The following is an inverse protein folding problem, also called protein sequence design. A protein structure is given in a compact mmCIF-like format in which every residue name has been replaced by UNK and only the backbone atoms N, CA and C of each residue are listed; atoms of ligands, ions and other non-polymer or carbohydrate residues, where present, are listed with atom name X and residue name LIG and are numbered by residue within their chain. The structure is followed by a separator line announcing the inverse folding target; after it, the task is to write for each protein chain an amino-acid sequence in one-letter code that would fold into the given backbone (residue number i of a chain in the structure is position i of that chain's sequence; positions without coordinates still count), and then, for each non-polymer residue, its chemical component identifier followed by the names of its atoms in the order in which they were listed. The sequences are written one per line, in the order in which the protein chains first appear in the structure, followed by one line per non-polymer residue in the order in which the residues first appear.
data_IF_345040396607
#
_entry.id   IF_345040396607
#
_cell.length_a   1.000
_cell.length_b   1.000
_cell.length_c   1.000
_cell.angle_alpha   90.00
_cell.angle_beta   90.00
_cell.angle_gamma   90.00
#
_symmetry.space_group_name_H-M   'P 1'
#
loop_
_entity.id
_entity.type
_entity.pdbx_description
1 polymer ?
#
# COMPACT_ATOMS: atom_id res chain seq x y z
N UNK A 1 -7.90 -12.27 1.37
CA UNK A 1 -8.17 -11.25 2.32
C UNK A 1 -7.81 -9.69 1.74
N UNK A 2 -8.61 -9.13 1.44
CA UNK A 2 -8.02 -7.49 0.93
C UNK A 2 -7.92 -6.49 2.11
N UNK A 3 -6.55 -5.74 1.99
CA UNK A 3 -6.33 -4.79 2.95
C UNK A 3 -7.55 -3.88 2.95
N UNK A 4 -8.29 -3.07 4.37
CA UNK A 4 -8.78 -2.42 4.11
C UNK A 4 -8.62 -1.09 4.62
N UNK A 5 -7.26 -0.35 4.35
CA UNK A 5 -6.68 0.20 4.89
C UNK A 5 -5.56 0.69 4.19
N UNK A 6 -4.57 1.98 4.00
CA UNK A 6 -3.42 2.74 3.68
C UNK A 6 -2.94 2.93 4.41
N UNK A 7 -1.45 2.46 4.10
CA UNK A 7 -0.38 2.49 5.19
C UNK A 7 0.05 4.08 4.46
N UNK A 8 0.14 4.84 5.32
CA UNK A 8 0.65 6.17 5.11
C UNK A 8 1.99 6.68 5.75
N UNK A 9 3.57 6.69 5.41
CA UNK A 9 4.57 6.84 5.93
C UNK A 9 4.62 8.37 5.58
N UNK A 10 4.93 8.81 6.93
CA UNK A 10 5.44 10.27 6.90
C UNK A 10 6.65 10.80 7.39
N UNK A 11 7.00 11.65 7.70
CA UNK A 11 8.23 12.31 8.37
C UNK A 11 9.37 13.08 7.30
N UNK A 12 10.46 13.90 7.81
CA UNK A 12 11.47 14.78 6.94
C UNK A 12 12.22 14.03 6.06
N UNK A 13 12.35 14.89 5.00
CA UNK A 13 12.86 14.04 3.82
C UNK A 13 14.60 13.86 4.76
N UNK A 14 14.65 13.11 3.61
CA UNK A 14 16.09 11.53 4.07
C UNK A 14 15.68 11.24 5.53
N UNK A 15 15.05 10.94 5.92
CA UNK A 15 14.21 9.77 6.60
C UNK A 15 14.08 8.22 5.88
N UNK A 16 14.55 7.99 4.48
CA UNK A 16 14.47 6.82 3.95
C UNK A 16 13.36 5.95 3.90
N UNK A 17 12.25 6.85 4.36
CA UNK A 17 10.68 6.01 3.88
C UNK A 17 10.59 5.17 2.56
N UNK A 18 10.90 6.20 1.58
CA UNK A 18 10.42 5.33 0.12
C UNK A 18 11.68 3.87 -0.05
N UNK A 19 13.09 4.38 0.42
CA UNK A 19 13.77 2.97 0.32
C UNK A 19 12.96 2.04 1.18
N UNK A 20 12.83 2.31 2.28
CA UNK A 20 12.17 1.20 3.00
C UNK A 20 10.90 1.04 2.80
N UNK A 21 9.95 1.62 2.36
CA UNK A 21 8.55 0.67 1.67
C UNK A 21 9.07 -0.22 0.67
N UNK A 22 9.69 0.20 -0.15
CA UNK A 22 10.80 -0.64 -1.51
C UNK A 22 10.73 -2.21 -0.74
N UNK A 23 11.85 -1.93 0.26
CA UNK A 23 12.64 -3.18 0.63
C UNK A 23 12.03 -4.02 1.13
N UNK A 24 10.75 -3.57 2.08
CA UNK A 24 10.20 -4.30 3.08
C UNK A 24 8.61 -4.47 2.64
N UNK A 25 8.47 -3.74 2.28
CA UNK A 25 6.65 -4.23 1.45
C UNK A 25 6.54 -4.10 0.26
N UNK A 26 7.70 -4.08 -1.16
CA UNK A 26 7.08 -4.56 -1.84
C UNK A 26 8.46 -5.88 -2.67
N UNK A 27 8.52 -6.65 -2.07
CA UNK A 27 9.08 -7.53 -2.43
C UNK A 27 9.22 -8.52 -3.90
N UNK A 28 7.97 -8.30 -4.02
CA UNK A 28 7.84 -8.85 -5.45
C UNK A 28 7.70 -8.01 -6.92
N UNK A 29 7.58 -6.98 -6.65
CA UNK A 29 7.64 -5.74 -7.97
C UNK A 29 8.29 -4.36 -7.22
N UNK A 30 8.96 -4.22 -7.82
CA UNK A 30 9.17 -2.11 -7.75
C UNK A 30 8.40 -1.60 -8.78
N UNK A 31 7.36 -1.49 -8.70
CA UNK A 31 6.78 -0.71 -9.27
C UNK A 31 6.01 0.76 -8.34
N UNK A 32 6.36 1.35 -8.55
CA UNK A 32 6.34 2.89 -7.63
C UNK A 32 5.64 3.96 -8.86
N UNK A 33 4.52 4.25 -8.21
CA UNK A 33 3.84 5.12 -8.88
C UNK A 33 4.34 6.76 -8.54
N UNK A 34 4.29 7.90 -9.11
CA UNK A 34 4.51 9.33 -9.32
C UNK A 34 3.97 9.80 -8.66
N UNK A 35 3.52 10.26 -7.68
CA UNK A 35 2.42 11.32 -7.09
C UNK A 35 2.29 12.16 -8.27
N UNK A 36 2.90 12.87 -9.33
CA UNK A 36 2.59 13.65 -10.35
C UNK A 36 1.87 12.54 -11.49
N UNK A 37 1.49 11.67 -11.42
CA UNK A 37 0.59 10.65 -12.25
C UNK A 37 -0.66 11.29 -12.59
N UNK A 38 -1.53 11.24 -13.03
CA UNK A 38 -3.00 11.56 -12.96
C UNK A 38 -3.70 10.86 -11.86
N UNK A 39 -4.65 11.24 -11.68
CA UNK A 39 -5.62 10.16 -10.65
C UNK A 39 -6.61 9.09 -11.43
N UNK A 40 -6.11 9.03 -12.77
CA UNK A 40 -6.97 7.71 -13.21
C UNK A 40 -5.72 6.69 -13.33
N UNK A 41 -4.33 7.41 -13.70
CA UNK A 41 -3.66 6.36 -13.98
C UNK A 41 -3.01 5.96 -12.54
N UNK A 42 -3.08 6.26 -11.39
CA UNK A 42 -2.82 5.87 -10.45
C UNK A 42 -3.93 5.00 -9.77
N UNK A 43 -4.87 5.46 -9.98
CA UNK A 43 -6.29 3.99 -9.93
C UNK A 43 -5.95 2.91 -10.81
N UNK A 44 -5.32 2.95 -12.04
CA UNK A 44 -5.17 2.04 -13.06
C UNK A 44 -4.43 0.88 -12.42
N UNK A 45 -3.07 1.81 -11.97
CA UNK A 45 -1.88 0.98 -11.39
C UNK A 45 -2.23 0.37 -10.11
N UNK A 46 -3.11 0.90 -9.23
CA UNK A 46 -3.62 0.17 -8.34
C UNK A 46 -4.53 -1.36 -8.65
N UNK A 47 -4.99 -1.22 -9.69
CA UNK A 47 -5.97 -2.41 -9.67
C UNK A 47 -5.08 -3.47 -11.06
N UNK A 48 -4.28 -2.91 -11.38
CA UNK A 48 -3.70 -4.06 -12.05
C UNK A 48 -2.07 -4.76 -11.08
N UNK A 49 -1.68 -4.18 -9.93
CA UNK A 49 -1.24 -5.30 -8.87
C UNK A 49 -1.98 -6.26 -8.18
N UNK A 50 -1.82 -7.42 -8.95
CA UNK A 50 -3.02 -8.27 -8.20
C UNK A 50 -1.74 -8.80 -6.81
N UNK A 51 -2.28 -8.75 -5.50
CA UNK A 51 -2.07 -9.31 -4.70
C UNK A 51 -0.59 -8.65 -4.09
N UNK A 52 -0.10 -7.39 -4.45
CA UNK A 52 0.65 -6.96 -4.33
C UNK A 52 1.15 -5.69 -3.64
N UNK A 53 2.23 -4.50 -3.11
CA UNK A 53 2.02 -3.50 -3.01
C UNK A 53 2.22 -2.48 -3.92
N UNK A 54 1.34 -1.38 -3.77
CA UNK A 54 1.39 -0.11 -4.73
C UNK A 54 1.97 1.30 -3.86
N UNK A 55 2.84 1.62 -4.30
CA UNK A 55 3.87 2.41 -3.52
C UNK A 55 3.74 3.85 -3.96
N UNK A 56 3.15 4.83 -3.65
CA UNK A 56 2.79 6.42 -4.27
C UNK A 56 3.57 6.72 -3.48
N UNK A 57 5.12 7.65 -3.66
CA UNK A 57 5.92 7.82 -3.16
C UNK A 57 6.12 9.67 -3.49
N UNK A 58 6.29 10.60 -2.33
CA UNK A 58 6.46 11.74 -2.31
C UNK A 58 5.58 12.42 -2.75
N UNK A 59 4.03 11.94 -1.92
CA UNK A 59 3.09 12.86 -1.19
C UNK A 59 3.03 14.14 -1.18
N UNK A 60 3.20 15.11 -1.79
CA UNK A 60 3.09 16.66 -1.39
C UNK A 60 1.47 16.96 -0.75
N UNK A 61 1.19 17.23 0.01
CA UNK A 61 -0.11 17.38 1.37
C UNK A 61 -0.56 18.80 0.62
N UNK A 62 0.46 19.46 0.28
CA UNK A 62 -0.41 21.25 0.20
C UNK A 62 -1.12 21.27 -1.24
N UNK A 63 -1.15 20.51 -1.94
CA UNK A 63 -1.60 21.00 -3.32
C UNK A 63 -3.28 19.82 -3.05
N UNK A 64 -4.06 20.94 -3.66
CA UNK A 64 -5.61 20.20 -3.96
C UNK A 64 -5.48 19.22 -4.87
N UNK A 65 -4.79 18.80 -5.62
CA UNK A 65 -4.81 17.75 -6.93
C UNK A 65 -4.12 16.36 -5.93
N UNK A 66 -3.28 16.65 -4.98
CA UNK A 66 -2.95 15.84 -3.99
C UNK A 66 -3.95 15.12 -3.10
N UNK A 67 -4.44 16.13 -2.20
CA UNK A 67 -5.75 15.87 -1.72
C UNK A 67 -6.74 14.96 -2.16
N UNK A 68 -7.10 15.52 -3.35
CA UNK A 68 -7.65 14.67 -4.49
C UNK A 68 -7.45 12.91 -4.82
N UNK A 69 -6.14 13.06 -4.96
CA UNK A 69 -5.52 11.61 -5.17
C UNK A 69 -5.56 10.95 -4.17
N UNK A 70 -5.27 11.50 -2.83
CA UNK A 70 -4.83 10.49 -1.99
C UNK A 70 -6.68 10.04 -1.43
N UNK A 71 -7.28 11.14 -1.17
CA UNK A 71 -9.06 10.84 -1.03
C UNK A 71 -9.52 9.41 -2.29
N UNK A 72 -9.17 9.70 -3.07
CA UNK A 72 -9.47 8.43 -4.34
C UNK A 72 -9.05 7.34 -4.36
N UNK A 73 -7.50 7.28 -3.96
CA UNK A 73 -6.82 6.04 -3.16
C UNK A 73 -7.48 5.24 -2.20
N UNK A 74 -7.67 6.41 -1.17
CA UNK A 74 -7.97 5.51 0.16
C UNK A 74 -9.57 5.40 -0.21
N UNK A 75 -10.29 5.68 -0.97
CA UNK A 75 -11.32 5.22 -1.10
C UNK A 75 -11.76 3.71 -2.34
N UNK A 76 -10.36 3.45 -2.65
CA UNK A 76 -10.51 2.60 -3.54
C UNK A 76 -9.94 1.42 -2.94
N UNK A 77 -8.65 1.79 -2.36
CA UNK A 77 -8.00 0.99 -1.59
C UNK A 77 -8.82 0.28 0.24
N UNK A 78 -9.43 1.36 0.49
CA UNK A 78 -9.99 1.42 1.67
C UNK A 78 -11.09 0.53 1.73
N UNK A 79 -12.16 1.78 0.83
CA UNK A 79 -13.31 0.56 1.08
C UNK A 79 -13.84 -0.60 -0.22
N UNK A 80 -12.70 -0.86 -0.62
CA UNK A 80 -12.84 -2.16 -1.57
C UNK A 80 -13.90 -1.70 -2.33
N UNK A 81 -14.21 -0.68 -3.10
CA UNK A 81 -15.24 -0.17 -3.53
C UNK A 81 -14.72 -0.63 -5.23
N UNK A 82 -15.92 -1.66 -5.63
CA UNK A 82 -15.70 -1.38 -7.05
C UNK A 82 -16.30 -0.33 -7.66
N UNK A 83 -14.71 0.21 -8.48
CA UNK A 83 -15.45 1.27 -9.74
C UNK A 83 -15.44 0.31 -11.25
N UNK A 84 -16.68 0.48 -11.55
CA UNK A 84 -16.60 0.30 -13.12
C UNK A 84 -16.16 1.49 -14.02
N UNK A 85 -15.87 1.06 -15.09
CA UNK A 85 -15.34 2.11 -16.24
C UNK A 85 -15.99 1.37 -17.32
N UNK A 86 -16.43 2.71 -18.10
CA UNK A 86 -17.02 2.23 -18.86
C UNK A 86 -16.42 2.11 -20.54
N UNK A 87 -16.35 1.32 -20.99
CA UNK A 87 -15.18 1.18 -22.06
C UNK A 87 -15.90 1.65 -23.18
N UNK A 88 -15.44 2.01 -24.36
CA UNK A 88 -16.49 2.33 -25.69
C UNK A 88 -17.07 1.15 -26.38
N UNK A 89 -18.10 1.02 -26.35
CA UNK A 89 -18.93 -0.24 -27.07
C UNK A 89 -20.10 -0.43 -25.52
N UNK A 90 -20.31 0.40 -24.42
CA UNK A 90 -21.04 -0.29 -23.69
C UNK A 90 -21.10 -0.60 -22.65
N UNK A 91 -19.40 -1.56 -22.93
CA UNK A 91 -19.43 -2.59 -21.96
C UNK A 91 -18.76 -2.22 -20.52
N UNK A 92 -19.00 -2.50 -19.49
CA UNK A 92 -18.93 -1.91 -18.15
C UNK A 92 -17.52 -2.94 -17.76
N UNK A 93 -16.41 -2.63 -17.38
CA UNK A 93 -15.58 -3.66 -16.80
C UNK A 93 -15.40 -3.11 -15.13
N UNK A 94 -15.37 -4.34 -14.21
CA UNK A 94 -15.28 -3.97 -12.70
C UNK A 94 -13.86 -3.99 -12.21
N UNK A 95 -12.93 -3.33 -12.13
CA UNK A 95 -11.93 -4.51 -11.14
C UNK A 95 -11.58 -3.82 -10.17
N UNK A 96 -11.34 -4.45 -9.22
CA UNK A 96 -11.11 -4.11 -8.07
C UNK A 96 -9.89 -4.13 -7.57
N UNK A 97 -8.86 -2.81 -6.18
CA UNK A 97 -7.80 -2.97 -6.31
C UNK A 97 -7.50 -4.10 -4.98
N UNK A 98 -6.46 -5.22 -5.26
CA UNK A 98 -6.21 -6.08 -4.16
C UNK A 98 -5.03 -5.56 -3.87
N UNK A 99 -4.22 -4.81 -4.21
CA UNK A 99 -2.80 -4.41 -3.45
C UNK A 99 -3.13 -3.61 -2.14
N UNK A 100 -1.68 -3.61 -1.55
CA UNK A 100 -1.35 -2.50 -0.49
C UNK A 100 -0.99 -1.45 -0.93
N UNK A 101 -2.09 -0.25 -0.21
CA UNK A 101 -1.62 0.99 -0.81
C UNK A 101 -0.68 1.63 0.04
N UNK A 102 0.40 2.00 -0.38
CA UNK A 102 1.74 2.65 0.51
C UNK A 102 1.67 4.17 -0.09
N UNK A 103 1.37 5.55 0.64
CA UNK A 103 2.07 6.41 0.46
C UNK A 103 3.31 6.90 1.23
N UNK A 104 4.00 7.39 0.54
CA UNK A 104 5.03 8.25 1.26
C UNK A 104 4.88 9.50 1.10
N UNK A 105 4.75 10.44 2.28
CA UNK A 105 4.65 11.95 2.35
C UNK A 105 5.78 12.39 3.84
N UNK A 106 5.99 13.93 3.11
CA UNK A 106 6.74 14.89 4.32
C UNK A 106 6.53 15.21 5.56
N UNK A 107 4.99 15.41 5.15
CA UNK A 107 3.73 16.24 6.00
C UNK A 107 2.60 14.79 6.68
N UNK A 108 2.01 14.82 8.12
CA UNK A 108 0.69 14.63 8.34
C UNK A 108 -0.55 14.77 7.35
N UNK A 109 -1.54 14.27 7.40
CA UNK A 109 -2.01 14.82 5.85
C UNK A 109 -3.07 15.46 6.65
N UNK A 110 -2.74 16.62 7.72
CA UNK A 110 -3.93 17.29 8.06
C UNK A 110 -5.49 17.87 7.49
N UNK A 111 -4.87 17.85 5.88
CA UNK A 111 -6.39 18.03 5.31
C UNK A 111 -7.32 17.64 4.95
N UNK A 112 -7.79 16.14 5.20
CA UNK A 112 -8.06 15.36 4.63
C UNK A 112 -9.27 14.88 5.53
N UNK A 113 -10.40 14.37 4.62
CA UNK A 113 -11.49 13.98 5.54
C UNK A 113 -11.40 13.47 6.35
N UNK A 114 -12.21 13.20 7.45
CA UNK A 114 -12.33 12.41 8.54
C UNK A 114 -12.76 11.12 8.64
N UNK A 115 -13.52 10.43 7.68
CA UNK A 115 -14.12 9.27 6.95
C UNK A 115 -12.61 8.52 5.71
N UNK A 116 -11.79 9.54 5.36
CA UNK A 116 -10.12 9.17 5.38
C UNK A 116 -9.11 9.07 6.24
N UNK A 117 -9.30 9.59 7.30
CA UNK A 117 -8.41 9.27 7.96
C UNK A 117 -8.66 8.03 8.41
N UNK A 118 -9.97 7.92 9.18
CA UNK A 118 -9.88 6.88 9.52
C UNK A 118 -9.66 5.04 8.55
N UNK A 119 -9.29 5.02 7.50
CA UNK A 119 -8.73 4.47 6.32
C UNK A 119 -6.96 4.17 6.80
N UNK A 120 -6.32 5.28 7.24
CA UNK A 120 -5.01 5.09 7.15
C UNK A 120 -4.43 4.67 8.48
N UNK A 121 -3.61 4.07 7.78
CA UNK A 121 -2.43 3.46 9.52
C UNK A 121 -1.23 4.00 8.95
N UNK A 122 -0.72 5.24 9.83
CA UNK A 122 -0.12 6.32 9.47
C UNK A 122 1.37 6.20 10.30
N UNK A 123 2.30 5.89 9.73
CA UNK A 123 3.45 5.62 10.82
C UNK A 123 4.39 7.09 10.09
N UNK A 124 4.55 7.34 11.46
CA UNK A 124 5.86 8.47 11.46
C UNK A 124 7.20 7.91 11.50
N UNK A 125 7.94 8.51 11.07
CA UNK A 125 9.49 8.29 10.70
C UNK A 125 10.05 9.80 11.20
N UNK A 126 10.74 9.32 12.10
CA UNK A 126 12.03 10.45 12.63
C UNK A 126 13.40 9.65 12.02
N UNK A 127 14.14 11.12 12.57
CA UNK A 127 15.78 10.51 11.90
C UNK A 127 16.19 9.68 13.39
N UNK A 128 16.55 8.76 12.48
CA UNK A 128 17.03 7.24 13.21
C UNK A 128 16.23 6.12 14.02
N UNK A 129 15.05 6.39 12.97
CA UNK A 129 13.66 5.43 12.84
C UNK A 129 14.30 4.17 12.18
N UNK A 130 14.95 4.12 11.35
CA UNK A 130 15.63 3.87 10.24
C UNK A 130 16.79 3.02 10.17
N UNK A 131 17.37 1.76 10.86
CA UNK A 131 19.00 1.45 10.87
C UNK A 131 19.02 1.20 9.43
N UNK A 132 19.75 2.28 9.22
CA UNK A 132 20.88 1.92 7.78
C UNK A 132 21.67 1.04 7.44
N UNK A 133 21.87 0.25 8.39
CA UNK A 133 22.79 -0.47 7.94
C UNK A 133 22.07 -2.62 7.49
N UNK A 134 20.84 -2.07 8.64
CA UNK A 134 19.89 -3.51 8.13
C UNK A 134 19.40 -2.88 6.86
N UNK A 135 18.74 -1.91 6.58
CA UNK A 135 18.07 -1.03 5.12
C UNK A 135 19.25 -1.42 4.42
N UNK A 136 20.59 -1.29 4.40
CA UNK A 136 21.59 -1.54 3.25
C UNK A 136 21.75 -3.00 3.03
N UNK A 137 21.88 -3.48 3.70
CA UNK A 137 21.49 -4.88 3.71
C UNK A 137 20.63 -5.78 3.29
N UNK A 138 19.18 -4.84 3.77
CA UNK A 138 17.51 -5.59 2.67
C UNK A 138 18.55 -5.49 1.35
N UNK A 139 18.39 -4.45 1.05
CA UNK A 139 18.27 -3.69 -0.18
C UNK A 139 19.54 -5.24 -1.23
N UNK A 140 20.58 -5.47 -0.61
CA UNK A 140 21.35 -5.80 -1.16
C UNK A 140 21.17 -7.17 -1.30
N UNK A 141 20.35 -7.74 -0.31
CA UNK A 141 19.89 -9.37 -0.31
C UNK A 141 18.37 -9.35 -0.93
N UNK A 142 17.59 -8.38 -1.64
CA UNK A 142 16.79 -8.64 -1.90
C UNK A 142 16.19 -9.87 -2.81
N UNK A 143 16.64 -10.40 -3.34
CA UNK A 143 16.86 -11.89 -4.03
C UNK A 143 16.41 -13.11 -3.45
N UNK A 144 17.64 -13.34 -1.90
CA UNK A 144 17.38 -14.25 -0.85
C UNK A 144 15.72 -13.41 -0.08
N UNK A 145 15.62 -12.56 0.08
CA UNK A 145 14.54 -11.86 0.87
C UNK A 145 13.17 -12.49 0.26
N UNK A 146 12.87 -11.97 -1.27
CA UNK A 146 12.21 -12.74 -1.82
C UNK A 146 12.00 -13.99 -1.86
N UNK A 147 13.25 -14.79 -1.96
CA UNK A 147 13.06 -16.21 -1.91
C UNK A 147 12.52 -16.83 -0.29
N UNK A 148 12.94 -15.83 0.07
CA UNK A 148 12.71 -16.24 1.65
C UNK A 148 10.94 -15.94 2.03
N UNK A 149 10.56 -14.85 1.55
CA UNK A 149 9.14 -14.63 0.96
C UNK A 149 8.21 -15.59 0.83
N UNK A 150 8.75 -16.06 -0.20
CA UNK A 150 8.10 -16.91 -1.02
C UNK A 150 7.87 -18.28 -0.49
N UNK A 151 8.92 -18.80 0.07
CA UNK A 151 9.00 -20.02 0.49
C UNK A 151 7.90 -20.20 1.89
N UNK A 152 8.06 -18.72 2.82
CA UNK A 152 7.01 -18.74 3.72
C UNK A 152 5.55 -18.75 3.35
N UNK A 153 5.40 -17.89 2.21
CA UNK A 153 3.83 -17.99 1.33
C UNK A 153 3.56 -19.25 0.99
N UNK A 154 4.51 -20.40 0.49
CA UNK A 154 4.31 -21.68 -0.32
C UNK A 154 3.57 -22.52 1.14
N UNK A 155 4.61 -22.58 2.41
CA UNK A 155 4.66 -23.03 3.55
C UNK A 155 3.24 -22.89 4.04
N UNK A 156 2.36 -21.42 3.78
CA UNK A 156 1.27 -21.20 4.99
C UNK A 156 0.30 -21.82 3.62
N UNK A 157 0.25 -22.01 2.39
CA UNK A 157 -0.57 -22.03 1.37
C UNK A 157 -0.88 -23.64 1.56
N UNK A 158 0.56 -24.46 1.56
CA UNK A 158 0.47 -25.94 1.69
C UNK A 158 -0.51 -26.34 2.56
N UNK A 159 -0.75 -25.72 4.06
CA UNK A 159 -1.40 -26.19 5.21
C UNK A 159 -3.15 -25.94 5.14
N UNK A 160 -3.57 -27.08 4.56
CA UNK A 160 -5.23 -27.09 4.84
C UNK A 160 -5.34 -26.68 5.87
N UNK A 161 -6.81 -25.29 5.72
CA UNK A 161 -7.32 -25.08 6.72
C UNK A 161 -6.47 -23.63 7.30
N UNK A 162 -5.16 -23.82 7.23
CA UNK A 162 -4.69 -22.66 7.96
C UNK A 162 -4.86 -21.43 8.18
N UNK A 163 -5.09 -20.84 6.38
CA UNK A 163 -5.58 -19.80 6.20
C UNK A 163 -7.07 -19.23 6.65
N UNK A 164 -7.79 -19.93 6.91
CA UNK A 164 -9.19 -19.89 7.30
C UNK A 164 -9.06 -19.90 9.16
N UNK A 165 -8.44 -20.95 9.76
CA UNK A 165 -7.51 -20.41 11.53
C UNK A 165 -7.00 -18.94 11.16
N UNK A 166 -6.49 -18.68 10.83
CA UNK A 166 -6.13 -17.17 10.82
C UNK A 166 -7.05 -15.99 10.57
N UNK A 167 -7.95 -16.54 9.68
CA UNK A 167 -9.16 -15.55 9.29
C UNK A 167 -10.18 -15.08 10.57
N UNK A 168 -10.25 -17.01 11.02
CA UNK A 168 -11.14 -17.07 11.85
C UNK A 168 -10.35 -16.22 13.59
N UNK A 169 -8.82 -16.45 13.76
CA UNK A 169 -8.37 -15.96 15.19
C UNK A 169 -8.15 -14.18 14.85
N UNK A 170 -7.90 -13.92 13.26
CA UNK A 170 -8.36 -12.14 13.54
C UNK A 170 -9.70 -11.71 13.33
N UNK A 171 -10.54 -12.09 13.29
CA UNK A 171 -11.81 -11.66 13.81
C UNK A 171 -12.01 -11.91 15.32
N UNK A 172 -11.99 -12.85 16.15
CA UNK A 172 -12.21 -13.07 17.40
C UNK A 172 -11.38 -11.98 17.93
N UNK A 173 -10.50 -11.56 17.58
CA UNK A 173 -8.94 -10.83 18.21
C UNK A 173 -9.69 -9.02 18.15
N UNK A 174 -10.42 -8.65 16.80
CA UNK A 174 -11.33 -7.74 16.75
C UNK A 174 -12.44 -7.53 17.39
N UNK A 175 -12.57 -8.63 17.86
CA UNK A 175 -14.28 -8.36 19.14
C UNK A 175 -13.90 -7.88 21.01
N UNK A 176 -12.36 -8.16 20.79
CA UNK A 176 -11.72 -7.88 21.84
C UNK A 176 -11.10 -6.64 22.62
#
# INVERSE_FOLDING_TARGET
MRPSFVLYIYGTTGTRKTSSAISMLNPFKEETCSFEDSKAAVTEQLRSIPLGCCIIDDLKTMTRDALGIINKVVRVAGDSTTSSKKMRGGKVVTKDATCLCVVTAEEKPAALQESSIARLLMLEYDAGTVNLDELDFLTSHQTEFRSAVIAVLQGIISKEGYIDQLCSDCRDRRRE
#
